data_IF_350854571490
#
_entry.id   IF_350854571490
#
_cell.length_a   1.000
_cell.length_b   1.000
_cell.length_c   1.000
_cell.angle_alpha   90.00
_cell.angle_beta   90.00
_cell.angle_gamma   90.00
#
_symmetry.space_group_name_H-M   'P 1'
#
loop_
_entity.id
_entity.type
_entity.pdbx_description
1 polymer ?
#
# COMPACT_ATOMS: atom_id res chain seq x y z
N UNK A 1 -12.05 -18.54 -28.44
CA UNK A 1 -11.60 -16.59 -28.46
C UNK A 1 -11.49 -16.14 -27.38
N UNK A 2 -10.87 -16.02 -26.53
CA UNK A 2 -11.41 -14.94 -25.42
C UNK A 2 -11.23 -13.35 -26.21
N UNK A 3 -12.49 -12.71 -25.89
CA UNK A 3 -12.65 -11.44 -26.57
C UNK A 3 -11.81 -10.69 -25.51
N UNK A 4 -11.16 -9.59 -26.22
CA UNK A 4 -10.59 -8.73 -25.96
C UNK A 4 -11.05 -8.13 -24.44
N UNK A 5 -10.05 -7.98 -23.12
CA UNK A 5 -11.04 -7.51 -22.19
C UNK A 5 -10.25 -5.37 -22.64
N UNK A 6 -11.50 -4.66 -22.50
CA UNK A 6 -10.92 -3.76 -23.05
C UNK A 6 -10.34 -2.71 -21.87
N UNK A 7 -9.47 -1.73 -22.65
CA UNK A 7 -8.56 -1.28 -21.24
C UNK A 7 -9.67 0.11 -20.82
N UNK A 8 -9.54 0.23 -19.64
CA UNK A 8 -9.84 1.62 -18.86
C UNK A 8 -8.87 2.36 -18.67
N UNK A 9 -9.09 3.94 -19.01
CA UNK A 9 -9.00 5.28 -18.40
C UNK A 9 -9.58 5.55 -16.90
N UNK A 10 -9.24 7.21 -16.81
CA UNK A 10 -9.40 7.70 -15.42
C UNK A 10 -10.98 7.98 -15.06
N UNK A 11 -11.69 7.88 -16.25
CA UNK A 11 -13.13 8.23 -16.63
C UNK A 11 -13.90 6.38 -15.46
N UNK A 12 -13.65 5.58 -16.10
CA UNK A 12 -14.19 4.36 -15.23
C UNK A 12 -13.85 4.63 -13.63
N UNK A 13 -13.15 5.43 -13.28
CA UNK A 13 -12.76 5.52 -11.85
C UNK A 13 -14.18 5.43 -10.64
N UNK A 14 -15.05 6.31 -11.08
CA UNK A 14 -16.40 5.62 -10.21
C UNK A 14 -17.16 4.52 -10.25
N UNK A 15 -17.08 3.68 -11.38
CA UNK A 15 -17.21 2.60 -11.54
C UNK A 15 -16.63 1.83 -10.58
N UNK A 16 -15.07 1.31 -10.72
CA UNK A 16 -14.59 0.93 -10.54
C UNK A 16 -13.82 0.94 -8.71
N UNK A 17 -14.19 1.85 -8.20
CA UNK A 17 -14.83 2.30 -6.81
C UNK A 17 -15.74 1.33 -5.83
N UNK A 18 -16.87 1.67 -7.52
CA UNK A 18 -18.25 0.61 -6.82
C UNK A 18 -17.98 -0.38 -6.73
N UNK A 19 -17.23 -1.30 -7.97
CA UNK A 19 -17.23 -2.59 -7.87
C UNK A 19 -16.23 -3.03 -6.65
N UNK A 20 -15.22 -2.11 -6.24
CA UNK A 20 -14.22 -2.46 -5.47
C UNK A 20 -15.10 -2.81 -3.79
N UNK A 21 -15.78 -1.71 -3.81
CA UNK A 21 -17.02 -1.54 -2.58
C UNK A 21 -18.17 -2.64 -2.48
N UNK A 22 -17.75 -3.51 -3.28
CA UNK A 22 -18.77 -4.83 -3.50
C UNK A 22 -18.18 -5.82 -3.42
N UNK A 23 -17.17 -5.80 -3.96
CA UNK A 23 -16.06 -7.01 -4.14
C UNK A 23 -15.11 -7.51 -3.30
N UNK A 24 -14.69 -6.43 -2.21
CA UNK A 24 -13.57 -6.04 -1.33
C UNK A 24 -13.86 -5.91 0.21
N UNK A 25 -13.19 -6.64 0.88
CA UNK A 25 -13.85 -6.41 2.81
C UNK A 25 -13.38 -4.48 3.33
N UNK A 26 -12.34 -4.56 2.38
CA UNK A 26 -11.67 -3.28 2.89
C UNK A 26 -11.23 -2.79 1.79
N UNK A 27 -12.33 -2.04 0.84
CA UNK A 27 -12.42 -1.16 -0.23
C UNK A 27 -11.02 0.17 -0.55
N UNK A 28 -10.05 0.28 -1.02
CA UNK A 28 -9.44 1.39 -1.22
C UNK A 28 -10.19 2.73 -1.66
N UNK A 29 -10.73 3.78 -1.18
CA UNK A 29 -10.83 5.08 -1.85
C UNK A 29 -10.89 5.40 -3.16
N UNK A 30 -11.97 6.61 -2.99
CA UNK A 30 -11.06 6.63 -4.92
C UNK A 30 -9.88 7.59 -4.79
N UNK A 31 -9.65 8.25 -4.01
CA UNK A 31 -8.42 8.91 -3.83
C UNK A 31 -6.76 7.87 -4.27
N UNK A 32 -6.98 6.80 -3.37
CA UNK A 32 -6.16 5.83 -3.67
C UNK A 32 -6.55 4.60 -5.02
N UNK A 33 -7.62 5.10 -5.50
CA UNK A 33 -7.89 3.94 -6.65
C UNK A 33 -7.05 5.06 -7.53
N UNK A 34 -7.19 6.21 -7.92
CA UNK A 34 -6.51 7.28 -8.66
C UNK A 34 -5.23 7.14 -8.40
N UNK A 35 -4.61 7.40 -7.14
CA UNK A 35 -3.40 7.36 -6.92
C UNK A 35 -2.02 6.36 -7.62
N UNK A 36 -3.11 4.75 -7.20
CA UNK A 36 -2.57 3.71 -7.79
C UNK A 36 -2.40 3.30 -9.26
N UNK A 37 -3.79 3.29 -9.86
CA UNK A 37 -4.52 2.92 -11.22
C UNK A 37 -4.23 3.76 -12.12
N UNK A 38 -3.83 5.29 -11.95
CA UNK A 38 -3.72 6.22 -12.76
C UNK A 38 -3.13 7.66 -12.75
N UNK A 39 -2.23 7.32 -11.67
CA UNK A 39 -1.22 8.67 -11.49
C UNK A 39 0.00 8.09 -10.91
N UNK A 40 0.10 6.62 -10.80
CA UNK A 40 1.28 6.22 -10.41
C UNK A 40 2.74 6.86 -11.56
N UNK A 41 3.83 6.69 -10.80
CA UNK A 41 4.73 6.71 -11.07
C UNK A 41 5.06 5.80 -12.09
N UNK A 42 4.76 4.66 -12.53
CA UNK A 42 4.78 3.45 -13.42
C UNK A 42 3.69 3.37 -14.27
N UNK A 43 3.48 3.22 -15.29
CA UNK A 43 2.84 2.83 -16.06
C UNK A 43 2.27 1.81 -16.02
N UNK A 44 0.48 1.87 -15.48
CA UNK A 44 -0.54 0.93 -14.98
C UNK A 44 -1.30 0.51 -16.15
N UNK A 45 -1.51 -0.25 -16.57
CA UNK A 45 -2.68 -1.48 -17.83
C UNK A 45 -3.84 -1.50 -16.96
N UNK A 46 -5.19 -1.15 -16.77
CA UNK A 46 -6.25 -1.46 -16.04
C UNK A 46 -7.02 -2.20 -17.47
N UNK A 47 -7.60 -3.11 -17.23
CA UNK A 47 -8.63 -3.71 -17.83
C UNK A 47 -9.71 -4.51 -17.75
N UNK A 48 -11.06 -4.91 -17.86
CA UNK A 48 -12.11 -5.35 -18.00
C UNK A 48 -13.52 -4.52 -18.24
N UNK A 49 -14.05 -4.94 -17.21
CA UNK A 49 -15.84 -4.17 -17.41
C UNK A 49 -16.33 -3.31 -15.78
N UNK A 50 -15.67 -2.32 -15.49
CA UNK A 50 -15.62 -1.48 -14.56
C UNK A 50 -17.00 -2.22 -13.36
N UNK A 51 -18.16 -2.35 -13.86
CA UNK A 51 -19.09 -3.19 -13.75
C UNK A 51 -19.12 -4.49 -13.01
N UNK A 52 -18.40 -5.72 -13.47
CA UNK A 52 -18.32 -7.07 -13.51
C UNK A 52 -16.85 -7.34 -12.73
N UNK A 53 -16.22 -7.26 -13.41
CA UNK A 53 -14.46 -7.20 -12.89
C UNK A 53 -13.23 -6.37 -13.66
N UNK A 54 -12.35 -6.02 -12.45
CA UNK A 54 -11.16 -5.65 -13.37
C UNK A 54 -10.02 -6.12 -12.97
N UNK A 55 -9.20 -5.93 -13.47
CA UNK A 55 -7.52 -6.14 -12.78
C UNK A 55 -6.94 -5.18 -13.31
N UNK A 56 -6.04 -4.46 -12.48
CA UNK A 56 -4.85 -3.32 -12.81
C UNK A 56 -3.48 -4.33 -12.64
N UNK A 57 -2.42 -3.96 -13.43
CA UNK A 57 -1.01 -4.73 -13.68
C UNK A 57 -0.29 -3.10 -14.19
N UNK A 58 1.34 -3.56 -13.83
CA UNK A 58 2.41 -2.41 -14.10
C UNK A 58 3.58 -3.44 -14.26
N UNK A 59 4.23 -2.79 -15.45
CA UNK A 59 5.51 -3.59 -15.20
C UNK A 59 6.94 -2.46 -14.36
N UNK A 60 7.63 -2.84 -14.10
CA UNK A 60 8.71 -1.52 -13.42
C UNK A 60 10.07 -2.24 -13.43
N UNK A 61 11.14 -1.57 -12.83
CA UNK A 61 12.42 -1.98 -12.99
C UNK A 61 12.37 -3.50 -11.87
N UNK A 62 13.12 -3.87 -12.36
CA UNK A 62 12.89 -5.54 -11.81
C UNK A 62 11.69 -6.53 -11.49
N UNK A 63 11.03 -6.00 -12.35
CA UNK A 63 9.68 -7.28 -12.74
C UNK A 63 8.58 -6.48 -12.98
N UNK A 64 7.32 -7.21 -12.48
CA UNK A 64 5.71 -6.70 -12.99
C UNK A 64 4.66 -7.20 -11.62
N UNK A 65 3.90 -6.24 -11.45
CA UNK A 65 2.85 -6.51 -10.50
C UNK A 65 1.69 -6.31 -10.87
N UNK A 66 0.55 -7.25 -10.14
CA UNK A 66 -0.61 -7.28 -10.11
C UNK A 66 -1.50 -6.40 -9.17
N UNK A 67 -1.61 -4.89 -9.23
CA UNK A 67 -2.21 -3.81 -7.81
C UNK A 67 -3.27 -3.86 -7.42
N UNK A 68 -4.48 -4.84 -8.28
CA UNK A 68 -5.80 -4.95 -8.19
C UNK A 68 -6.17 -6.17 -9.22
N UNK A 69 -6.78 -7.39 -8.66
CA UNK A 69 -7.94 -8.02 -9.47
C UNK A 69 -9.29 -7.75 -8.69
N UNK A 70 -10.76 -7.36 -9.06
CA UNK A 70 -11.60 -7.50 -8.21
C UNK A 70 -12.41 -8.12 -9.20
N UNK A 71 -13.89 -8.67 -8.73
CA UNK A 71 -14.53 -9.50 -9.96
C UNK A 71 -15.79 -9.23 -8.64
N UNK A 72 -17.13 -8.61 -8.84
CA UNK A 72 -18.60 -8.64 -8.64
C UNK A 72 -18.87 -9.60 -7.97
N UNK A 73 -19.58 -9.57 -7.00
CA UNK A 73 -19.57 -11.06 -6.50
C UNK A 73 -20.66 -11.55 -7.13
N UNK A 74 -21.77 -10.66 -7.95
CA UNK A 74 -23.01 -11.65 -8.65
C UNK A 74 -21.74 -12.46 -9.96
N UNK A 75 -20.74 -11.95 -10.78
CA UNK A 75 -19.84 -12.28 -11.63
C UNK A 75 -19.05 -13.59 -11.58
N UNK A 76 -18.69 -13.68 -9.76
CA UNK A 76 -17.87 -14.92 -9.58
C UNK A 76 -18.37 -16.63 -9.80
N UNK A 77 -17.66 -17.34 -9.88
CA UNK A 77 -17.95 -18.85 -10.21
C UNK A 77 -18.13 -19.12 -11.97
N UNK A 78 -17.85 -17.76 -13.11
CA UNK A 78 -18.45 -17.88 -14.37
C UNK A 78 -17.01 -17.98 -15.25
N UNK A 79 -15.58 -17.77 -14.61
CA UNK A 79 -14.54 -17.85 -15.30
C UNK A 79 -13.79 -16.08 -15.96
N UNK A 80 -14.74 -15.44 -14.97
CA UNK A 80 -14.27 -13.89 -15.12
C UNK A 80 -13.01 -13.44 -14.83
N UNK A 81 -12.27 -14.27 -13.56
CA UNK A 81 -11.31 -13.93 -12.72
C UNK A 81 -10.12 -14.50 -13.38
N UNK A 82 -10.37 -15.47 -14.13
CA UNK A 82 -9.16 -16.24 -15.09
C UNK A 82 -8.82 -15.19 -16.00
N UNK A 83 -9.61 -14.96 -16.78
CA UNK A 83 -9.82 -13.74 -17.72
C UNK A 83 -9.18 -12.93 -17.78
N UNK A 84 -9.29 -12.13 -16.91
CA UNK A 84 -8.87 -11.21 -16.23
C UNK A 84 -7.23 -11.29 -15.89
N UNK A 85 -7.05 -12.32 -14.87
CA UNK A 85 -5.48 -12.68 -14.65
C UNK A 85 -4.60 -13.02 -16.30
N UNK A 86 -5.63 -14.04 -16.93
CA UNK A 86 -4.69 -14.03 -18.08
C UNK A 86 -4.61 -12.62 -19.05
N UNK A 87 -5.39 -11.79 -18.93
CA UNK A 87 -5.08 -10.54 -19.59
C UNK A 87 -4.39 -9.92 -19.06
N UNK A 88 -3.83 -9.83 -18.10
CA UNK A 88 -2.83 -9.06 -17.38
C UNK A 88 -1.39 -9.83 -16.91
N UNK A 89 -1.00 -11.58 -17.44
CA UNK A 89 -0.25 -12.18 -17.86
C UNK A 89 0.31 -11.66 -19.13
N UNK A 90 -1.13 -11.72 -20.24
CA UNK A 90 -0.47 -10.98 -21.31
C UNK A 90 0.21 -9.65 -21.45
N UNK A 91 -0.39 -8.84 -20.82
CA UNK A 91 -0.04 -7.51 -20.68
C UNK A 91 1.52 -7.02 -19.71
N UNK A 92 1.90 -8.50 -19.38
CA UNK A 92 3.32 -8.66 -18.49
C UNK A 92 4.10 -9.82 -19.15
N UNK A 93 4.25 -10.16 -20.12
CA UNK A 93 4.81 -10.94 -21.24
C UNK A 93 6.23 -11.08 -21.09
N UNK A 94 6.70 -9.84 -20.94
CA UNK A 94 8.41 -9.55 -21.19
C UNK A 94 8.91 -9.54 -19.81
N UNK A 95 8.43 -9.56 -18.61
CA UNK A 95 8.84 -9.13 -17.28
C UNK A 95 8.54 -10.89 -16.72
N UNK A 96 10.02 -10.93 -16.21
CA UNK A 96 10.74 -12.05 -15.66
C UNK A 96 9.60 -12.74 -14.61
N UNK A 97 9.08 -11.80 -13.57
CA UNK A 97 8.53 -12.18 -12.92
C UNK A 97 6.85 -11.28 -12.24
N UNK A 98 6.13 -11.79 -11.73
CA UNK A 98 5.02 -11.43 -11.39
C UNK A 98 4.58 -11.31 -10.05
N UNK A 99 4.25 -10.23 -9.31
CA UNK A 99 3.80 -10.45 -7.87
C UNK A 99 2.93 -9.88 -7.88
N UNK A 100 1.84 -10.80 -7.12
CA UNK A 100 0.74 -9.85 -6.40
C UNK A 100 0.74 -8.97 -5.60
N UNK A 101 -0.12 -7.84 -5.65
CA UNK A 101 0.25 -7.10 -4.19
C UNK A 101 1.63 -6.61 -3.73
N UNK A 102 2.29 -5.49 -2.82
CA UNK A 102 3.55 -5.74 -2.21
C UNK A 102 3.61 -4.88 -3.25
N UNK A 103 3.43 -3.69 -3.64
CA UNK A 103 3.93 -2.91 -5.53
C UNK A 103 4.57 -1.63 -4.61
N UNK A 104 5.48 -1.46 -3.73
CA UNK A 104 5.81 -0.12 -3.29
C UNK A 104 6.17 0.58 -4.12
N UNK A 105 5.78 1.91 -4.64
CA UNK A 105 5.41 2.54 -3.32
C UNK A 105 4.18 3.14 -3.78
N UNK A 106 3.40 2.31 -4.68
CA UNK A 106 1.88 2.76 -5.13
C UNK A 106 1.13 1.28 -4.74
N UNK A 107 0.86 0.43 -4.25
CA UNK A 107 0.69 -0.40 -3.95
C UNK A 107 -0.84 -0.15 -3.15
N UNK A 108 -1.92 -0.76 -3.62
CA UNK A 108 -3.14 -0.63 -3.31
C UNK A 108 -3.37 -1.76 -1.29
N UNK A 109 -2.38 -2.96 -1.32
CA UNK A 109 -2.74 -3.72 -0.83
C UNK A 109 -0.86 -4.49 -0.50
N UNK A 110 -0.44 -4.95 0.44
CA UNK A 110 0.75 -5.66 0.73
C UNK A 110 0.92 -6.96 0.51
N UNK A 111 -0.19 -7.55 -0.62
CA UNK A 111 -0.46 -8.92 -0.52
C UNK A 111 -1.95 -9.18 -1.16
N UNK A 112 -2.06 -10.33 -1.18
CA UNK A 112 -3.50 -11.03 -0.94
C UNK A 112 -3.74 -11.33 0.70
N UNK A 113 -5.20 -10.55 1.09
CA UNK A 113 -5.59 -10.96 1.91
C UNK A 113 -5.85 -12.41 2.24
N UNK A 114 -5.58 -12.77 3.63
CA UNK A 114 -5.82 -14.72 4.10
C UNK A 114 -7.26 -14.91 3.91
N UNK A 115 -8.17 -13.51 3.99
CA UNK A 115 -9.73 -14.03 4.30
C UNK A 115 -10.29 -14.32 2.52
N UNK A 116 -9.72 -13.85 1.69
CA UNK A 116 -9.93 -13.46 0.11
C UNK A 116 -9.61 -15.10 -0.15
N UNK A 117 -10.30 -16.15 -0.07
CA UNK A 117 -10.12 -17.13 -0.74
C UNK A 117 -10.26 -17.55 -1.82
N UNK A 118 -11.53 -17.13 -2.23
CA UNK A 118 -11.81 -16.93 -4.17
C UNK A 118 -10.12 -16.39 -4.61
N UNK A 119 -9.85 -15.35 -4.62
CA UNK A 119 -8.17 -15.19 -5.02
C UNK A 119 -7.30 -16.19 -4.42
N UNK A 120 -6.92 -16.42 -3.41
CA UNK A 120 -6.14 -17.30 -3.10
C UNK A 120 -5.94 -18.54 -4.20
N UNK A 121 -7.72 -19.30 -4.09
CA UNK A 121 -7.59 -20.68 -5.13
C UNK A 121 -7.46 -20.02 -6.66
N UNK A 122 -7.45 -18.71 -6.73
CA UNK A 122 -7.12 -18.47 -8.60
C UNK A 122 -5.72 -18.52 -8.83
N UNK A 123 -5.06 -17.74 -8.29
CA UNK A 123 -3.54 -17.59 -8.01
C UNK A 123 -3.02 -19.14 -7.97
N UNK A 124 -3.28 -19.81 -7.03
CA UNK A 124 -2.32 -21.01 -6.60
C UNK A 124 -3.09 -22.48 -7.80
N UNK A 125 -4.06 -22.02 -8.57
CA UNK A 125 -4.72 -23.02 -9.70
C UNK A 125 -3.86 -22.12 -10.60
N UNK A 126 -3.33 -21.22 -11.03
CA UNK A 126 -3.12 -20.20 -11.78
C UNK A 126 -1.35 -20.22 -11.57
N UNK A 127 -0.74 -21.30 -11.06
CA UNK A 127 0.65 -21.47 -10.58
C UNK A 127 1.51 -20.23 -10.17
N UNK A 128 0.95 -19.58 -9.23
CA UNK A 128 1.18 -18.71 -8.37
C UNK A 128 2.12 -18.95 -7.11
N UNK A 129 3.42 -18.74 -6.75
CA UNK A 129 3.70 -19.29 -6.04
C UNK A 129 3.26 -18.73 -4.35
N UNK A 130 2.51 -18.96 -3.15
CA UNK A 130 2.54 -18.18 -1.71
C UNK A 130 4.24 -17.99 -0.91
N UNK A 131 4.28 -16.92 -1.09
CA UNK A 131 5.59 -16.55 -0.25
C UNK A 131 5.48 -15.93 1.11
N UNK A 132 5.57 -15.01 1.73
CA UNK A 132 6.24 -14.78 3.31
C UNK A 132 4.28 -13.84 3.06
N UNK A 133 4.52 -13.78 4.07
CA UNK A 133 3.18 -13.14 4.98
C UNK A 133 3.43 -11.65 5.59
N UNK A 134 2.62 -10.58 5.13
CA UNK A 134 2.74 -9.50 5.81
C UNK A 134 1.41 -9.28 6.54
N UNK A 135 1.78 -7.91 7.65
CA UNK A 135 0.83 -7.96 8.48
C UNK A 135 0.37 -6.53 8.60
N UNK A 136 -0.82 -6.23 8.66
CA UNK A 136 -1.24 -4.70 9.09
C UNK A 136 -2.19 -4.82 10.49
N UNK A 137 -1.50 -4.04 11.29
CA UNK A 137 -2.46 -3.47 12.84
C UNK A 137 -3.26 -2.44 12.89
N UNK A 138 -3.80 -2.60 13.43
CA UNK A 138 -4.91 -1.58 13.78
C UNK A 138 -4.63 -0.86 15.38
N UNK A 139 -5.17 0.69 14.87
CA UNK A 139 -4.82 1.44 16.10
C UNK A 139 -6.01 1.99 16.65
N UNK A 140 -6.48 1.93 18.11
CA UNK A 140 -7.45 2.58 18.48
C UNK A 140 -7.27 4.23 18.50
N UNK A 141 -7.72 5.08 18.10
CA UNK A 141 -7.17 6.27 18.12
C UNK A 141 -7.77 7.41 19.62
N UNK A 142 -8.44 6.43 20.39
CA UNK A 142 -9.40 7.28 21.12
C UNK A 142 -8.55 7.77 22.64
N UNK A 143 -7.33 6.65 23.04
CA UNK A 143 -6.76 6.68 23.97
C UNK A 143 -5.21 6.75 23.39
N UNK A 144 -4.71 7.93 22.68
CA UNK A 144 -4.01 8.24 22.37
C UNK A 144 -2.69 9.02 23.48
N UNK A 145 -1.53 8.30 23.79
CA UNK A 145 -0.30 9.32 24.78
C UNK A 145 -0.55 10.73 24.05
N UNK A 146 -0.47 11.55 24.73
CA UNK A 146 -0.24 13.16 24.61
C UNK A 146 0.96 13.36 23.31
N UNK A 147 0.92 14.42 22.75
CA UNK A 147 1.70 14.71 21.56
C UNK A 147 3.22 14.85 22.02
N UNK A 148 3.94 14.49 21.23
CA UNK A 148 5.60 14.88 21.85
C UNK A 148 5.77 16.02 21.39
N UNK A 149 6.27 17.07 22.07
CA UNK A 149 7.00 18.58 21.64
C UNK A 149 7.96 18.45 20.28
N UNK A 150 8.90 17.56 20.50
CA UNK A 150 9.86 17.11 19.54
C UNK A 150 9.15 16.65 18.27
N UNK A 151 8.05 16.24 17.93
CA UNK A 151 7.58 15.76 16.49
C UNK A 151 6.74 17.08 16.14
N UNK A 152 6.59 17.08 15.10
CA UNK A 152 6.33 18.03 14.49
C UNK A 152 5.92 17.77 12.39
N UNK A 153 4.63 18.32 12.09
CA UNK A 153 4.75 18.35 10.72
C UNK A 153 5.80 18.87 9.69
N UNK A 154 6.43 18.18 8.66
CA UNK A 154 6.89 18.65 8.02
C UNK A 154 6.46 19.64 6.92
N UNK A 155 7.59 20.89 6.57
CA UNK A 155 6.66 21.72 5.71
C UNK A 155 7.67 22.08 4.52
N UNK A 156 7.39 22.45 3.41
CA UNK A 156 8.48 22.55 2.17
C UNK A 156 9.70 22.84 2.78
N UNK A 157 10.14 24.00 3.43
CA UNK A 157 11.67 24.22 4.09
C UNK A 157 12.20 22.76 4.64
N UNK A 158 11.92 21.77 4.96
CA UNK A 158 12.45 20.81 5.45
C UNK A 158 12.56 19.76 3.94
N UNK A 159 12.11 19.70 2.72
CA UNK A 159 12.09 19.40 1.39
C UNK A 159 13.68 18.95 1.49
N UNK A 160 14.57 19.13 1.44
CA UNK A 160 15.98 19.17 0.92
C UNK A 160 16.68 18.22 2.51
N UNK A 161 16.45 18.41 3.24
CA UNK A 161 16.65 17.42 4.93
C UNK A 161 16.43 16.51 4.45
N UNK A 162 14.42 16.37 4.50
CA UNK A 162 14.21 14.40 4.39
C UNK A 162 14.85 14.39 3.04
N UNK A 163 14.93 14.81 1.86
CA UNK A 163 15.34 14.32 0.76
C UNK A 163 16.74 13.30 1.07
N UNK A 164 17.40 14.09 1.85
CA UNK A 164 18.86 13.78 1.97
C UNK A 164 18.91 12.44 2.57
N UNK A 165 18.35 12.67 3.87
CA UNK A 165 17.90 11.73 5.02
C UNK A 165 17.46 10.41 4.65
N UNK A 166 16.34 10.59 4.07
CA UNK A 166 15.73 9.53 3.57
C UNK A 166 17.06 8.88 2.49
N UNK A 167 17.64 9.47 1.82
CA UNK A 167 18.04 8.85 0.94
C UNK A 167 19.49 7.85 1.02
N UNK A 168 19.76 8.80 2.37
CA UNK A 168 21.32 8.05 3.20
C UNK A 168 21.15 6.95 3.84
N UNK A 169 19.21 7.24 4.66
CA UNK A 169 19.49 6.05 5.40
C UNK A 169 17.80 5.19 5.17
N UNK A 170 16.91 5.60 4.31
CA UNK A 170 15.93 4.67 3.99
C UNK A 170 15.74 5.05 2.05
N UNK A 171 16.37 4.69 1.30
CA UNK A 171 16.07 5.15 0.49
C UNK A 171 15.09 4.27 -0.57
N UNK A 172 14.61 2.96 0.02
CA UNK A 172 13.54 2.50 -0.50
C UNK A 172 12.37 3.04 -0.44
N UNK A 173 12.05 4.18 0.70
CA UNK A 173 11.04 4.90 0.94
C UNK A 173 10.62 6.82 0.57
N UNK A 174 12.12 6.98 0.02
CA UNK A 174 12.41 8.12 -0.52
C UNK A 174 11.23 8.65 -1.55
N UNK A 175 10.24 7.67 -2.33
CA UNK A 175 9.26 7.97 -3.21
C UNK A 175 8.36 8.36 -2.16
N UNK A 176 7.31 7.70 -1.41
CA UNK A 176 6.42 7.63 -0.30
C UNK A 176 6.46 9.26 0.36
N UNK A 177 7.73 9.19 1.39
CA UNK A 177 8.43 10.71 1.74
C UNK A 177 8.04 11.60 1.15
N UNK A 178 9.03 11.70 0.40
CA UNK A 178 8.80 12.90 -0.77
C UNK A 178 7.04 13.49 -1.05
N UNK A 179 6.14 12.46 -1.51
CA UNK A 179 4.87 12.44 -1.41
C UNK A 179 4.09 13.26 -0.43
N UNK A 180 4.32 12.25 0.63
CA UNK A 180 4.14 12.80 1.95
C UNK A 180 4.33 14.51 2.31
N UNK A 181 5.64 14.61 1.99
CA UNK A 181 5.95 15.77 2.43
C UNK A 181 5.06 16.99 1.36
N UNK A 182 5.03 16.54 0.29
CA UNK A 182 4.31 17.34 -0.62
C UNK A 182 2.89 17.38 0.00
N UNK A 183 2.23 16.92 0.47
CA UNK A 183 0.81 16.94 0.93
C UNK A 183 0.03 17.36 2.27
N UNK A 184 1.44 17.58 2.87
CA UNK A 184 1.92 17.91 4.50
C UNK A 184 1.30 16.93 5.59
N UNK A 185 1.89 15.35 4.97
CA UNK A 185 1.29 14.10 5.49
C UNK A 185 2.74 13.86 6.13
N UNK A 186 3.53 14.08 6.67
CA UNK A 186 5.07 13.79 6.94
C UNK A 186 5.10 14.29 8.20
N UNK A 187 4.66 13.43 9.49
CA UNK A 187 5.51 13.74 10.88
C UNK A 187 7.21 13.63 10.65
N UNK A 188 7.61 14.58 11.16
CA UNK A 188 9.44 14.33 11.47
C UNK A 188 9.81 14.84 13.33
N UNK A 189 10.52 14.05 13.82
CA UNK A 189 11.79 15.06 14.91
C UNK A 189 13.11 15.08 14.64
N UNK A 190 13.69 15.73 15.63
CA UNK A 190 14.94 16.59 15.14
C UNK A 190 15.72 15.91 16.36
N UNK A 191 16.85 15.98 16.51
CA UNK A 191 17.97 15.73 17.63
C UNK A 191 19.20 16.85 17.31
N UNK A 192 20.40 16.70 17.91
CA UNK A 192 21.24 17.71 17.67
C UNK A 192 21.52 17.63 15.94
N UNK A 193 21.58 16.42 15.74
CA UNK A 193 22.54 16.05 14.81
C UNK A 193 20.96 16.23 13.54
N UNK A 194 20.26 16.79 13.58
CA UNK A 194 18.87 16.71 12.00
C UNK A 194 17.98 16.06 12.51
N UNK A 195 17.21 15.48 11.06
CA UNK A 195 15.95 14.70 11.65
C UNK A 195 16.58 13.31 12.48
N UNK A 196 16.03 12.85 12.87
CA UNK A 196 16.03 11.47 14.08
C UNK A 196 14.90 10.23 13.10
N UNK A 197 13.92 10.77 13.14
CA UNK A 197 12.67 10.17 12.49
C UNK A 197 11.92 11.11 11.73
N UNK A 198 11.31 9.95 11.03
CA UNK A 198 10.01 10.32 10.34
C UNK A 198 8.73 9.27 10.09
N UNK A 199 7.44 9.97 9.94
CA UNK A 199 6.58 9.11 9.78
C UNK A 199 5.05 9.44 9.06
N UNK A 200 4.96 8.84 7.89
CA UNK A 200 4.03 9.37 7.00
C UNK A 200 2.63 8.50 7.65
N UNK A 201 1.52 9.50 7.44
CA UNK A 201 0.05 9.02 7.11
C UNK A 201 -0.46 9.53 5.88
N UNK A 202 -1.78 8.77 5.49
CA UNK A 202 -2.81 8.75 4.70
C UNK A 202 -1.55 8.58 3.18
N UNK A 203 -0.39 7.70 3.40
CA UNK A 203 0.61 7.82 2.30
C UNK A 203 0.45 7.02 1.00
N UNK A 204 0.81 5.90 1.20
CA UNK A 204 0.25 4.24 0.34
C UNK A 204 -2.08 4.64 0.53
N UNK A 205 -2.20 4.30 1.26
CA UNK A 205 -3.80 4.73 1.83
C UNK A 205 -4.37 5.31 2.92
N UNK A 206 -5.90 5.93 2.54
CA UNK A 206 -6.18 6.79 3.37
C UNK A 206 -6.66 6.47 4.29
N UNK A 207 -6.09 6.64 5.98
CA UNK A 207 -6.19 5.86 7.04
C UNK A 207 -5.12 5.15 7.24
N UNK A 208 -4.65 4.71 6.37
CA UNK A 208 -3.11 4.00 6.97
C UNK A 208 -1.90 5.01 7.53
N UNK A 209 -1.23 4.69 8.16
CA UNK A 209 0.17 4.61 8.96
C UNK A 209 1.35 4.24 8.19
N UNK A 210 2.29 5.04 8.32
CA UNK A 210 3.63 4.64 7.28
C UNK A 210 4.18 4.94 6.04
N UNK A 211 5.47 4.72 6.01
CA UNK A 211 6.40 4.21 6.68
C UNK A 211 7.02 4.98 8.04
N UNK A 212 7.37 3.96 9.11
CA UNK A 212 8.13 5.20 9.91
C UNK A 212 9.49 4.65 10.30
N UNK A 213 10.30 5.09 9.77
CA UNK A 213 11.31 5.68 9.78
C UNK A 213 12.17 6.11 10.97
N UNK A 214 13.72 5.43 11.01
CA UNK A 214 14.06 5.89 12.55
C UNK A 214 15.95 5.92 12.10
N UNK A 215 16.57 7.13 12.16
CA UNK A 215 18.17 7.14 11.89
C UNK A 215 18.57 5.57 12.52
N UNK A 216 19.41 4.75 11.55
CA UNK A 216 19.68 2.80 12.53
C UNK A 216 20.44 3.06 13.22
N UNK A 217 21.34 4.26 13.83
CA UNK A 217 22.24 4.81 14.69
C UNK A 217 21.64 4.56 15.92
N UNK A 218 20.50 5.17 16.07
CA UNK A 218 19.47 5.16 17.64
C UNK A 218 17.91 4.34 17.31
N UNK A 219 18.36 3.16 16.60
CA UNK A 219 16.74 2.15 16.76
C UNK A 219 16.90 1.40 18.08
N UNK A 220 15.41 1.86 18.44
CA UNK A 220 15.28 0.53 19.89
C UNK A 220 15.46 1.81 20.69
N UNK A 221 15.97 3.00 20.65
CA UNK A 221 16.05 4.14 21.86
C UNK A 221 14.50 4.87 22.14
N UNK A 222 13.27 4.24 21.67
CA UNK A 222 12.15 4.71 21.44
C UNK A 222 12.18 6.21 20.33
N UNK A 223 13.10 6.54 19.95
CA UNK A 223 12.89 8.07 18.80
C UNK A 223 11.58 7.84 17.85
N UNK A 224 11.17 6.83 17.35
CA UNK A 224 10.08 6.87 16.64
C UNK A 224 9.07 6.82 17.32
N UNK A 225 8.99 6.96 18.76
CA UNK A 225 7.31 7.09 19.37
C UNK A 225 6.53 8.24 19.03
N UNK A 226 7.59 9.26 18.79
CA UNK A 226 6.91 10.57 19.01
C UNK A 226 6.29 10.63 17.43
N UNK A 227 6.65 10.66 16.78
CA UNK A 227 6.29 10.50 14.92
C UNK A 227 5.19 9.94 14.99
N UNK A 228 5.13 8.24 15.52
CA UNK A 228 4.45 7.68 15.19
C UNK A 228 3.05 8.35 15.79
N UNK A 229 3.10 8.45 17.29
CA UNK A 229 2.23 9.28 17.82
C UNK A 229 1.50 10.87 17.00
N UNK A 230 2.30 11.53 16.72
CA UNK A 230 1.50 12.81 16.17
C UNK A 230 1.12 12.04 14.75
N UNK A 231 1.88 10.90 13.88
CA UNK A 231 0.67 11.04 12.80
C UNK A 231 -0.41 10.35 13.12
N UNK A 232 -0.93 9.75 14.52
CA UNK A 232 -2.13 8.83 14.69
C UNK A 232 -3.15 9.91 15.39
N UNK A 233 -2.62 11.22 15.92
CA UNK A 233 -3.37 12.36 16.17
C UNK A 233 -3.59 13.08 15.12
N UNK A 234 -2.99 12.74 13.86
CA UNK A 234 -3.44 13.78 12.82
C UNK A 234 -4.88 12.87 12.48
N UNK A 235 -4.62 11.69 12.11
CA UNK A 235 -5.39 10.72 11.37
C UNK A 235 -7.29 10.91 12.41
N UNK A 236 -6.88 10.88 13.87
CA UNK A 236 -7.95 11.16 14.60
C UNK A 236 -8.89 12.68 14.89
N UNK A 237 -7.92 13.96 14.68
CA UNK A 237 -8.12 14.79 14.00
C UNK A 237 -8.83 15.05 13.08
N UNK A 238 -8.71 14.49 11.38
CA UNK A 238 -9.28 14.22 10.67
C UNK A 238 -10.77 13.42 10.84
N UNK A 239 -11.13 13.10 12.56
CA UNK A 239 -12.21 12.36 12.19
C UNK A 239 -12.16 11.14 12.57
N UNK A 240 -11.04 10.12 12.64
CA UNK A 240 -10.84 8.91 12.45
C UNK A 240 -11.13 7.79 13.83
N UNK A 241 -11.67 7.15 14.06
CA UNK A 241 -11.63 6.35 15.69
C UNK A 241 -10.58 5.11 15.18
N UNK A 242 -9.86 4.73 14.11
CA UNK A 242 -9.01 4.23 14.05
C UNK A 242 -8.36 4.40 12.81
N UNK A 243 -6.54 4.06 13.31
CA UNK A 243 -5.58 3.93 12.15
C UNK A 243 -5.34 2.57 11.65
N UNK A 244 -4.70 2.09 10.50
CA UNK A 244 -4.40 0.79 10.45
C UNK A 244 -2.64 1.64 10.10
N UNK A 245 -1.70 0.16 10.67
CA UNK A 245 -0.30 0.40 10.30
C UNK A 245 -0.09 -0.76 9.37
N UNK A 246 0.08 -0.09 7.90
CA UNK A 246 0.38 -0.90 6.91
C UNK A 246 1.80 -1.60 6.54
N UNK A 247 1.52 -3.03 6.01
CA UNK A 247 3.00 -3.44 5.88
C UNK A 247 4.34 -3.40 7.20
N UNK A 248 3.32 -4.10 8.35
CA UNK A 248 4.21 -4.05 9.38
C UNK A 248 5.29 -4.62 9.31
N UNK A 249 6.80 -4.66 9.59
CA UNK A 249 8.09 -5.01 10.03
C UNK A 249 7.99 -5.46 10.89
N UNK A 250 8.45 -4.94 12.12
CA UNK A 250 8.57 -4.98 13.70
C UNK A 250 7.40 -4.72 14.23
N UNK A 251 6.41 -6.37 15.10
CA UNK A 251 5.35 -6.13 15.40
C UNK A 251 5.56 -5.36 17.20
N UNK A 252 6.92 -5.72 17.66
CA UNK A 252 6.73 -5.18 19.21
C UNK A 252 6.97 -3.91 19.59
N UNK A 253 7.22 -2.78 18.52
CA UNK A 253 7.24 -1.46 18.95
C UNK A 253 5.90 -0.81 18.63
N UNK A 254 5.18 -1.38 17.84
CA UNK A 254 3.67 -0.89 17.79
C UNK A 254 2.84 -1.58 18.44
N UNK A 255 2.55 -2.61 18.88
CA UNK A 255 2.02 -2.91 20.27
C UNK A 255 2.43 -2.35 20.95
N UNK A 256 3.60 -2.00 21.76
CA UNK A 256 3.99 -1.76 23.41
C UNK A 256 3.62 -0.25 23.21
N UNK A 257 3.99 0.44 22.09
CA UNK A 257 3.81 1.73 22.03
C UNK A 257 2.42 2.68 22.37
N UNK A 258 1.75 2.11 21.07
CA UNK A 258 0.25 2.26 21.19
C UNK A 258 -1.02 1.33 20.70
N UNK A 259 -0.57 0.32 21.52
CA UNK A 259 -1.79 -0.45 21.80
C UNK A 259 -1.87 -1.17 20.06
N UNK A 260 -1.27 -1.34 19.26
CA UNK A 260 -1.44 -1.55 17.84
C UNK A 260 -1.39 -3.63 18.11
N UNK A 261 -2.32 -4.27 17.42
CA UNK A 261 -2.79 -5.59 17.06
C UNK A 261 -2.55 -5.97 16.05
N UNK A 262 -2.38 -7.32 15.55
CA UNK A 262 -2.55 -7.66 14.42
C UNK A 262 -3.60 -7.87 13.66
N UNK A 263 -4.29 -6.82 12.44
CA UNK A 263 -5.85 -6.79 12.14
C UNK A 263 -6.02 -7.69 11.08
N UNK A 264 -4.71 -7.65 9.89
CA UNK A 264 -5.44 -8.34 8.66
C UNK A 264 -4.03 -8.84 8.44
N UNK A 265 -3.84 -10.30 7.65
CA UNK A 265 -2.59 -10.95 7.14
C UNK A 265 -2.66 -11.11 5.50
N UNK A 266 -1.77 -10.52 5.06
CA UNK A 266 -1.34 -10.52 3.56
C UNK A 266 -0.57 -11.85 3.10
N UNK A 267 -1.06 -12.12 2.26
CA UNK A 267 0.45 -13.46 1.35
C UNK A 267 0.51 -12.94 0.17
N UNK A 268 2.15 -12.97 0.01
CA UNK A 268 2.58 -12.21 -1.34
C UNK A 268 2.73 -13.25 -2.11
N UNK A 269 2.08 -13.41 -3.42
CA UNK A 269 2.20 -14.38 -4.28
C UNK A 269 3.36 -14.11 -5.15
N UNK A 270 3.96 -15.14 -6.26
CA UNK A 270 4.86 -14.64 -6.95
C UNK A 270 4.94 -15.84 -8.32
N UNK A 271 4.69 -15.10 -9.41
CA UNK A 271 5.02 -16.06 -10.70
C UNK A 271 6.15 -15.75 -11.13
N UNK A 272 7.01 -16.55 -11.16
CA UNK A 272 8.40 -16.65 -12.08
C UNK A 272 8.09 -16.92 -13.55
N UNK A 273 8.75 -16.02 -14.34
CA UNK A 273 9.05 -16.87 -16.07
C UNK A 273 9.97 -17.02 -16.13
N UNK A 274 10.45 -18.14 -17.06
CA UNK A 274 11.72 -18.76 -17.46
C UNK A 274 12.17 -17.36 -18.33
N UNK A 275 13.10 -16.79 -18.44
CA UNK A 275 13.66 -16.19 -19.73
C UNK A 275 13.31 -16.79 -20.90
N UNK A 276 12.59 -16.06 -22.15
CA UNK A 276 12.46 -16.71 -23.32
C UNK A 276 13.89 -16.77 -24.20
#
# INVERSE_FOLDING_TARGET
VTASLPTLDSSALPAIGRLCRAGLADPPTPDDLASSLFTADWPVTVRGDPERGVVASCVREGGAALRLLVVHPSARGRGLGRALLAAAEHDLAGAGSITVGADAPDYLFPGVESTATAMLCLLERSRYVRGEANFNMVVDLDDLAPLDEDAHVAGAADAAEVDAWTRAHWPMWRVEMTRCLARDRLMIARDVDGIVACCCWDGARTGWVGPVAVRPSVIGQGRGRGVLIGALHRLRDAGRREAEIGWVGPIVPYAQTVGARIHRVFFVYRKSRPPE
#
